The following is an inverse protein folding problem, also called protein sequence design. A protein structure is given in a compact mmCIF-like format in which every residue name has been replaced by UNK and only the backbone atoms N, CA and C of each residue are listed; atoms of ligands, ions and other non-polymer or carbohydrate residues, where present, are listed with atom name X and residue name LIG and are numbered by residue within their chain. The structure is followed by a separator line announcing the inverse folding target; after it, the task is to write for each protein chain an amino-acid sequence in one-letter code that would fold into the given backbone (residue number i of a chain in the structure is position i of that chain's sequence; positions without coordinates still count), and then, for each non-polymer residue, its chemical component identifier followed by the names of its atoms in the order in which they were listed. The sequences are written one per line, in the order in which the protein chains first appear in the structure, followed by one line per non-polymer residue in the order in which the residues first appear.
data_IF_895302964879
#
_entry.id   IF_895302964879
#
_cell.length_a   1.000
_cell.length_b   1.000
_cell.length_c   1.000
_cell.angle_alpha   90.00
_cell.angle_beta   90.00
_cell.angle_gamma   90.00
#
_symmetry.space_group_name_H-M   'P 1'
#
loop_
_entity.id
_entity.type
_entity.pdbx_description
1 polymer ?
#
# COMPACT_ATOMS: atom_id res chain seq x y z
N UNK A 1 -23.46 18.53 -20.72
CA UNK A 1 -23.84 17.58 -19.90
C UNK A 1 -22.98 16.55 -19.71
N UNK A 2 -23.04 15.73 -20.39
CA UNK A 2 -22.77 14.40 -20.59
C UNK A 2 -20.92 14.08 -20.29
N UNK A 3 -20.52 14.96 -21.28
CA UNK A 3 -18.96 15.28 -21.79
C UNK A 3 -17.93 15.45 -20.33
N UNK A 4 -18.37 16.35 -19.38
CA UNK A 4 -18.23 16.92 -17.88
C UNK A 4 -18.39 16.18 -17.06
N UNK A 5 -19.35 14.94 -16.78
CA UNK A 5 -19.47 13.85 -16.38
C UNK A 5 -18.65 12.88 -16.29
N UNK A 6 -18.42 12.18 -17.85
CA UNK A 6 -17.13 11.52 -17.90
C UNK A 6 -15.54 12.08 -17.56
N UNK A 7 -15.51 13.19 -17.61
CA UNK A 7 -14.23 13.93 -17.39
C UNK A 7 -13.90 13.79 -15.86
N UNK A 8 -15.38 13.90 -15.03
CA UNK A 8 -15.40 13.78 -13.46
C UNK A 8 -15.00 12.31 -12.94
N UNK A 9 -15.75 11.32 -14.06
CA UNK A 9 -14.99 10.00 -12.95
C UNK A 9 -13.78 9.45 -13.53
N UNK A 10 -13.29 10.34 -14.68
CA UNK A 10 -11.97 9.61 -15.06
C UNK A 10 -10.81 10.51 -14.27
N UNK A 11 -11.46 11.60 -13.09
CA UNK A 11 -10.27 12.29 -12.04
C UNK A 11 -10.42 11.33 -10.60
N UNK A 12 -12.10 10.88 -10.58
CA UNK A 12 -12.41 9.95 -9.78
C UNK A 12 -11.54 8.67 -9.63
N UNK A 13 -11.12 7.76 -10.75
CA UNK A 13 -10.59 6.79 -11.11
C UNK A 13 -9.12 6.92 -10.98
N UNK A 14 -8.69 8.16 -11.82
CA UNK A 14 -6.97 8.36 -10.89
C UNK A 14 -6.77 8.69 -9.55
N UNK A 15 -7.81 9.77 -8.78
CA UNK A 15 -7.21 9.89 -7.54
C UNK A 15 -7.64 8.63 -6.68
N UNK A 16 -8.56 7.46 -7.01
CA UNK A 16 -8.53 6.09 -6.30
C UNK A 16 -7.45 5.48 -6.85
N UNK A 17 -6.51 5.53 -8.02
CA UNK A 17 -5.30 4.42 -7.93
C UNK A 17 -3.96 5.41 -7.52
N UNK A 18 -4.11 6.50 -7.70
CA UNK A 18 -2.82 7.20 -7.13
C UNK A 18 -2.64 8.03 -5.17
N UNK A 19 -4.03 7.91 -4.91
CA UNK A 19 -3.76 7.94 -3.36
C UNK A 19 -4.67 7.24 -2.74
N UNK A 20 -6.02 6.77 -2.89
CA UNK A 20 -6.49 5.69 -2.21
C UNK A 20 -6.12 4.51 -2.16
N UNK A 21 -5.74 3.69 -3.35
CA UNK A 21 -5.10 2.11 -2.88
C UNK A 21 -3.55 1.93 -2.24
N UNK A 22 -3.05 3.40 -2.54
CA UNK A 22 -1.42 3.18 -1.73
C UNK A 22 -1.75 3.65 -0.26
N UNK A 23 -2.62 4.23 0.42
CA UNK A 23 -2.86 4.73 1.10
C UNK A 23 -3.85 3.31 2.25
N UNK A 24 -4.15 2.57 1.33
CA UNK A 24 -5.08 1.35 2.15
C UNK A 24 -4.10 0.02 2.05
N UNK A 25 -3.10 0.36 1.33
CA UNK A 25 -1.74 -0.83 1.15
C UNK A 25 -1.19 -0.91 2.26
N UNK A 26 -0.72 0.79 2.55
CA UNK A 26 -0.08 1.49 3.69
C UNK A 26 -0.69 0.60 4.72
N UNK A 27 -1.91 1.29 5.15
CA UNK A 27 -2.48 1.10 5.97
C UNK A 27 -2.77 -0.46 6.72
N UNK A 28 -2.38 -1.44 5.52
CA UNK A 28 -2.62 -2.84 6.39
C UNK A 28 -1.20 -3.51 6.63
N UNK A 29 -0.13 -2.85 5.96
CA UNK A 29 1.29 -2.99 6.32
C UNK A 29 1.28 -2.44 8.14
N UNK A 30 1.01 -1.23 8.28
CA UNK A 30 1.13 -0.81 9.41
C UNK A 30 0.25 -1.81 10.15
N UNK A 31 -1.07 -2.10 10.27
CA UNK A 31 -1.69 -3.57 10.79
C UNK A 31 -1.21 -4.63 10.69
N UNK A 32 0.07 -5.11 9.85
CA UNK A 32 0.27 -6.46 9.78
C UNK A 32 1.32 -6.43 10.95
N UNK A 33 2.16 -5.40 10.72
CA UNK A 33 3.33 -5.03 11.61
C UNK A 33 3.24 -5.08 13.30
N UNK A 34 1.96 -4.16 13.60
CA UNK A 34 1.42 -3.75 15.04
C UNK A 34 1.44 -4.91 15.35
N UNK A 35 0.02 -6.13 14.45
CA UNK A 35 -0.41 -7.48 14.96
C UNK A 35 0.92 -8.29 15.12
N UNK A 36 2.16 -8.10 14.82
CA UNK A 36 3.46 -8.81 15.08
C UNK A 36 4.64 -8.30 16.12
N UNK A 37 3.85 -6.75 16.62
CA UNK A 37 4.36 -6.26 18.29
C UNK A 37 5.48 -5.66 17.41
N UNK A 38 5.77 -5.54 16.31
CA UNK A 38 6.61 -4.45 15.49
C UNK A 38 6.19 -3.18 15.81
N UNK A 39 7.69 -2.42 15.30
CA UNK A 39 6.86 -0.73 14.65
C UNK A 39 7.33 -0.94 13.10
N UNK A 40 6.40 -0.43 12.29
CA UNK A 40 7.08 0.02 10.62
C UNK A 40 7.89 1.36 10.98
N UNK A 41 9.11 1.70 10.23
CA UNK A 41 10.02 2.68 10.31
C UNK A 41 10.21 2.87 9.08
N UNK A 42 10.10 1.77 7.83
CA UNK A 42 9.98 2.51 6.39
C UNK A 42 9.55 1.97 5.67
N UNK A 43 8.87 2.38 4.72
CA UNK A 43 7.58 1.78 3.22
C UNK A 43 8.51 2.42 2.18
N UNK A 44 9.03 1.90 1.60
CA UNK A 44 9.36 2.06 0.45
C UNK A 44 8.28 1.44 -1.03
N UNK A 45 8.27 2.19 -1.94
CA UNK A 45 7.40 2.11 -3.24
C UNK A 45 8.50 1.33 -4.10
N UNK A 46 8.21 -0.40 -4.37
CA UNK A 46 9.22 -0.42 -5.29
C UNK A 46 8.67 -0.07 -6.71
N UNK A 47 6.77 -0.73 -7.07
CA UNK A 47 6.46 -0.55 -8.51
C UNK A 47 5.03 0.62 -8.06
N UNK A 48 4.96 1.00 -8.93
CA UNK A 48 3.36 1.83 -8.73
C UNK A 48 2.19 0.48 -9.02
N UNK A 49 2.86 -0.13 -10.61
CA UNK A 49 1.71 -0.83 -10.69
C UNK A 49 1.23 -2.05 -10.18
N UNK A 50 2.38 -2.88 -9.55
CA UNK A 50 2.30 -4.28 -9.07
C UNK A 50 2.20 -3.59 -7.19
N UNK A 51 2.21 -2.91 -7.03
CA UNK A 51 2.14 -2.45 -5.42
C UNK A 51 2.95 -3.20 -4.81
N UNK A 52 4.14 -3.04 -5.21
CA UNK A 52 5.11 -4.09 -4.40
C UNK A 52 5.77 -2.62 -3.60
N UNK A 53 5.55 -3.12 -2.16
CA UNK A 53 6.27 -2.42 -1.12
C UNK A 53 7.83 -3.17 -0.53
N UNK A 54 8.59 -2.66 -0.10
CA UNK A 54 9.90 -3.18 0.45
C UNK A 54 9.72 -2.39 2.05
N UNK A 55 9.30 -3.22 2.86
CA UNK A 55 8.90 -2.73 4.61
C UNK A 55 9.90 -2.90 5.02
N UNK A 56 10.32 -1.66 5.94
CA UNK A 56 11.28 -2.02 6.95
C UNK A 56 10.68 -1.29 8.69
N UNK A 57 10.66 -2.81 9.39
CA UNK A 57 10.45 -2.23 10.36
C UNK A 57 11.22 -3.55 11.74
N UNK A 58 11.12 -2.82 13.00
CA UNK A 58 11.49 -3.56 14.26
C UNK A 58 10.66 -4.42 14.62
N UNK A 59 10.94 -5.49 15.04
CA UNK A 59 10.10 -6.16 15.92
C UNK A 59 11.53 -6.93 16.75
N UNK A 60 10.56 -7.41 17.66
CA UNK A 60 11.14 -7.62 19.57
C UNK A 60 13.23 -7.47 19.66
N UNK A 61 13.47 -5.76 19.42
CA UNK A 61 14.46 -5.14 19.10
C UNK A 61 15.18 -5.44 17.64
N UNK A 62 14.90 -6.24 16.52
CA UNK A 62 15.60 -6.48 15.85
C UNK A 62 15.16 -6.30 14.63
N UNK A 63 15.74 -5.25 13.71
CA UNK A 63 15.74 -4.55 12.01
C UNK A 63 15.19 -5.75 11.26
N UNK A 64 14.11 -5.81 10.67
CA UNK A 64 13.63 -6.84 9.83
C UNK A 64 13.36 -5.87 8.57
N UNK A 65 13.59 -6.85 7.45
CA UNK A 65 12.80 -6.32 6.16
C UNK A 65 12.05 -7.42 5.59
N UNK A 66 11.14 -6.69 5.28
CA UNK A 66 9.92 -7.98 4.36
C UNK A 66 9.50 -7.42 2.83
N UNK A 67 9.24 -7.93 2.00
CA UNK A 67 8.60 -7.84 0.63
C UNK A 67 7.50 -7.76 0.66
N UNK A 68 6.11 -6.93 0.90
CA UNK A 68 4.54 -7.60 0.17
C UNK A 68 4.62 -6.76 -1.18
N UNK A 69 3.40 -7.54 -1.60
CA UNK A 69 3.18 -7.75 -2.63
C UNK A 69 1.17 -7.93 -2.60
N UNK A 70 1.12 -6.39 -3.20
CA UNK A 70 -0.82 -6.50 -3.07
C UNK A 70 -1.51 -6.63 -4.37
N UNK A 71 -1.94 -8.03 -4.81
CA UNK A 71 -3.39 -7.66 -5.84
C UNK A 71 -4.47 -6.18 -5.83
N UNK A 72 -5.10 -6.59 -7.07
CA UNK A 72 -6.25 -5.44 -6.77
C UNK A 72 -7.54 -5.85 -5.74
N UNK A 73 -7.43 -6.52 -5.27
CA UNK A 73 -7.92 -7.32 -3.92
C UNK A 73 -7.50 -6.99 -2.61
N UNK A 74 -6.35 -5.71 -2.84
CA UNK A 74 -5.30 -6.03 -1.38
C UNK A 74 -5.17 -6.92 -0.89
N UNK A 75 -5.16 -7.88 -1.39
CA UNK A 75 -4.67 -9.62 -1.14
C UNK A 75 -3.12 -9.45 -0.86
N UNK A 76 -2.56 -9.38 0.42
CA UNK A 76 -1.75 -9.26 0.56
C UNK A 76 -0.50 -10.32 0.56
N UNK A 77 1.02 -10.80 -0.19
CA UNK A 77 1.65 -11.93 -0.24
C UNK A 77 2.99 -11.01 1.13
N UNK A 78 3.58 -11.89 1.81
CA UNK A 78 4.63 -11.14 2.35
C UNK A 78 5.54 -12.39 1.62
N UNK A 79 6.79 -12.10 1.58
CA UNK A 79 8.16 -12.45 1.18
C UNK A 79 9.48 -12.20 2.08
#
# INVERSE_FOLDING_TARGET
MRLIWMIFIIILLLLYEKVWRPLICKKKIYSHIENLGGQVDNIERLTQRDEIYNVYYTANGEMNNSIVKFNLFYKTIWK
#
